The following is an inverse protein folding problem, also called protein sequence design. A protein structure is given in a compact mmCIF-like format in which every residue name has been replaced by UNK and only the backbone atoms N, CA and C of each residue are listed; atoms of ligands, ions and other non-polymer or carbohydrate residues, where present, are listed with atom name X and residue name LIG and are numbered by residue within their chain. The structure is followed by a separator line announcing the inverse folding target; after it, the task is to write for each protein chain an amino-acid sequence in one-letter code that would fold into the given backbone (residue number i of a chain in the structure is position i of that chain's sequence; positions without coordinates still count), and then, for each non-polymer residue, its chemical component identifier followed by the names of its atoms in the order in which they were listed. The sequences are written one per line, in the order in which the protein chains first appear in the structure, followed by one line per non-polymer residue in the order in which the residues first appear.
data_IF_904204531097
#
_entry.id   IF_904204531097
#
_cell.length_a   1.000
_cell.length_b   1.000
_cell.length_c   1.000
_cell.angle_alpha   90.00
_cell.angle_beta   90.00
_cell.angle_gamma   90.00
#
_symmetry.space_group_name_H-M   'P 1'
#
loop_
_entity.id
_entity.type
_entity.pdbx_description
1 polymer ?
#
# COMPACT_ATOMS: atom_id res chain seq x y z
N UNK A 1 -5.36 16.10 -4.98
CA UNK A 1 -5.23 14.74 -4.25
C UNK A 1 -5.06 14.57 -3.14
N UNK A 2 -5.82 13.73 -2.11
CA UNK A 2 -5.66 13.56 -0.75
C UNK A 2 -5.22 12.44 -0.42
N UNK A 3 -3.95 11.97 0.57
CA UNK A 3 -3.70 10.86 1.37
C UNK A 3 -4.16 10.92 2.44
N UNK A 4 -4.81 9.77 3.21
CA UNK A 4 -5.17 9.82 4.50
C UNK A 4 -4.65 8.37 4.66
N UNK A 5 -4.53 8.12 5.87
CA UNK A 5 -4.49 7.18 6.57
C UNK A 5 -5.41 6.21 6.89
N UNK A 6 -5.02 5.12 6.56
CA UNK A 6 -6.34 4.04 7.02
C UNK A 6 -6.40 3.62 7.95
N UNK A 7 -8.05 3.98 8.25
CA UNK A 7 -8.68 3.96 9.21
C UNK A 7 -10.14 2.64 9.42
N UNK A 8 -9.96 2.41 10.93
CA UNK A 8 -11.52 1.49 10.82
C UNK A 8 -12.86 2.27 9.81
N UNK A 9 -12.94 3.79 10.19
CA UNK A 9 -13.92 4.15 9.08
C UNK A 9 -13.58 4.20 8.15
N UNK A 10 -12.72 3.82 7.26
CA UNK A 10 -12.45 4.00 6.03
C UNK A 10 -12.62 2.41 5.13
N UNK A 11 -13.10 1.38 6.08
CA UNK A 11 -13.16 0.46 5.80
C UNK A 11 -14.42 0.60 4.50
N UNK A 12 -15.45 1.08 4.74
CA UNK A 12 -16.22 0.76 3.60
C UNK A 12 -15.93 1.49 1.82
N UNK A 13 -14.84 2.78 2.17
CA UNK A 13 -13.79 3.00 0.94
C UNK A 13 -13.05 1.97 0.22
N UNK A 14 -12.59 1.79 1.05
CA UNK A 14 -11.51 0.33 0.66
C UNK A 14 -12.31 -0.81 0.31
N UNK A 15 -13.49 -1.01 0.38
CA UNK A 15 -14.09 -2.06 0.01
C UNK A 15 -14.45 -1.99 -1.80
N UNK A 16 -15.25 -0.38 -1.59
CA UNK A 16 -15.61 0.10 -2.91
C UNK A 16 -14.27 0.06 -4.02
N UNK A 17 -13.14 0.38 -3.64
CA UNK A 17 -12.02 0.65 -4.00
C UNK A 17 -11.55 -1.31 -4.71
N UNK A 18 -11.60 -1.75 -3.71
CA UNK A 18 -11.30 -2.72 -3.95
C UNK A 18 -12.38 -4.05 -5.27
N UNK A 19 -13.43 -3.30 -5.47
CA UNK A 19 -14.67 -3.22 -6.00
C UNK A 19 -14.32 -3.21 -7.49
N UNK A 20 -13.89 -1.62 -7.38
CA UNK A 20 -14.06 -0.87 -8.80
C UNK A 20 -12.27 -1.33 -9.13
N UNK A 21 -11.61 -2.05 -8.46
CA UNK A 21 -10.48 -2.32 -9.01
C UNK A 21 -10.69 -3.82 -10.01
N UNK A 22 -11.21 -4.21 -9.46
CA UNK A 22 -11.72 -5.85 -9.81
C UNK A 22 -12.85 -5.62 -11.53
N UNK A 23 -13.48 -4.62 -11.16
CA UNK A 23 -14.10 -4.20 -11.99
C UNK A 23 -13.28 -4.03 -13.84
N UNK A 24 -12.74 -2.77 -13.28
CA UNK A 24 -11.42 -2.54 -14.42
C UNK A 24 -10.00 -3.52 -14.92
N UNK A 25 -10.05 -4.54 -13.99
CA UNK A 25 -9.15 -5.32 -13.96
C UNK A 25 -9.41 -6.78 -13.15
N UNK A 26 -9.74 -7.62 -14.70
CA UNK A 26 -10.81 -8.84 -14.08
C UNK A 26 -10.03 -10.12 -13.62
N UNK A 27 -8.20 -10.01 -13.56
CA UNK A 27 -7.18 -10.96 -13.18
C UNK A 27 -6.90 -11.27 -11.94
N UNK A 28 -7.66 -10.21 -10.65
CA UNK A 28 -7.65 -11.24 -9.27
C UNK A 28 -7.92 -12.39 -9.07
N UNK A 29 -7.22 -13.22 -8.35
CA UNK A 29 -7.23 -14.48 -7.66
C UNK A 29 -8.19 -14.30 -6.35
N UNK A 30 -8.61 -13.45 -5.86
CA UNK A 30 -9.41 -13.77 -5.06
C UNK A 30 -10.80 -12.89 -5.00
N UNK A 31 -11.65 -13.14 -3.99
CA UNK A 31 -12.96 -12.26 -4.23
C UNK A 31 -12.89 -11.13 -2.32
N UNK A 32 -14.11 -10.15 -2.61
CA UNK A 32 -13.94 -9.56 -1.75
C UNK A 32 -15.27 -10.24 -0.78
N UNK A 33 -15.44 -11.00 0.01
CA UNK A 33 -16.40 -11.95 0.70
C UNK A 33 -16.57 -11.43 2.02
N UNK A 34 -17.42 -11.86 2.87
CA UNK A 34 -17.82 -12.40 4.09
C UNK A 34 -16.42 -12.15 4.96
N UNK A 35 -15.36 -13.15 4.62
CA UNK A 35 -14.24 -13.47 5.67
C UNK A 35 -13.61 -12.54 5.48
N UNK A 36 -12.81 -11.94 4.14
CA UNK A 36 -12.31 -10.95 3.82
C UNK A 36 -13.07 -9.26 4.74
N UNK A 37 -13.93 -9.38 4.98
CA UNK A 37 -14.25 -7.93 5.84
C UNK A 37 -14.08 -8.39 7.21
N UNK A 38 -14.76 -9.49 7.40
CA UNK A 38 -14.60 -9.52 8.59
C UNK A 38 -12.78 -9.53 9.11
N UNK A 39 -11.93 -10.23 8.33
CA UNK A 39 -10.59 -10.36 8.93
C UNK A 39 -9.42 -8.52 8.86
N UNK A 40 -10.18 -8.16 7.99
CA UNK A 40 -9.87 -6.57 7.86
C UNK A 40 -10.45 -5.52 9.09
N UNK A 41 -12.15 -5.90 9.36
CA UNK A 41 -12.38 -5.32 10.38
C UNK A 41 -11.55 -5.49 11.83
N UNK A 42 -11.12 -6.31 12.36
CA UNK A 42 -10.69 -7.28 13.00
C UNK A 42 -9.53 -7.03 13.23
N UNK A 43 -8.36 -6.76 12.70
CA UNK A 43 -7.08 -6.36 11.94
C UNK A 43 -6.64 -4.81 12.84
N UNK A 44 -8.12 -4.63 12.81
CA UNK A 44 -7.98 -2.48 13.73
C UNK A 44 -8.34 -3.10 15.26
N UNK A 45 -8.68 -4.33 15.93
CA UNK A 45 -9.04 -4.60 17.29
C UNK A 45 -7.68 -5.13 17.43
N UNK A 46 -6.92 -5.60 16.91
CA UNK A 46 -5.79 -6.58 17.46
C UNK A 46 -4.15 -5.91 17.41
N UNK A 47 -3.91 -6.09 18.94
CA UNK A 47 -2.46 -5.52 19.00
C UNK A 47 -1.59 -6.15 17.48
N UNK A 48 -1.54 -7.35 17.10
CA UNK A 48 -0.86 -7.83 16.13
C UNK A 48 -0.80 -6.52 15.41
N UNK A 49 -1.72 -6.07 14.85
CA UNK A 49 -1.57 -5.28 13.68
C UNK A 49 -1.09 -3.70 13.76
N UNK A 50 -0.21 -3.45 14.99
CA UNK A 50 0.13 -2.09 15.44
C UNK A 50 1.59 -1.63 14.67
N UNK A 51 1.50 -2.46 13.78
CA UNK A 51 2.83 -2.37 13.27
C UNK A 51 2.59 -2.33 11.49
N UNK A 52 1.41 -2.21 11.59
CA UNK A 52 0.87 -2.21 9.94
C UNK A 52 0.81 -0.27 9.97
N UNK A 53 1.39 0.21 8.25
CA UNK A 53 1.01 1.76 8.10
C UNK A 53 0.31 1.35 6.74
N UNK A 54 -0.89 2.40 6.20
CA UNK A 54 -1.57 1.64 5.13
C UNK A 54 -2.12 3.44 4.82
N UNK A 55 -1.84 3.79 4.01
CA UNK A 55 -2.60 5.05 2.89
C UNK A 55 -3.21 4.95 1.76
N UNK A 56 -4.60 5.74 1.56
CA UNK A 56 -5.05 5.72 0.99
C UNK A 56 -5.24 6.98 0.41
N UNK A 57 -5.44 6.84 -1.49
CA UNK A 57 -5.53 8.29 -1.81
C UNK A 57 -6.76 8.25 -2.44
N UNK A 58 -7.35 9.78 -2.76
CA UNK A 58 -8.41 9.87 -2.64
C UNK A 58 -8.09 10.89 -3.83
N UNK A 59 -9.09 10.85 -4.99
CA UNK A 59 -9.57 11.34 -5.82
C UNK A 59 -10.91 11.73 -6.78
N UNK A 60 -11.31 12.59 -7.15
CA UNK A 60 -12.94 13.05 -7.69
C UNK A 60 -13.86 12.54 -6.29
N UNK A 61 -13.50 12.53 -5.07
CA UNK A 61 -14.59 11.67 -4.21
C UNK A 61 -14.24 10.82 -3.90
N UNK A 62 -13.63 10.03 -4.40
CA UNK A 62 -13.63 8.57 -4.12
C UNK A 62 -11.74 8.01 -4.06
N UNK A 63 -11.63 7.03 -2.87
CA UNK A 63 -10.37 6.69 -3.36
C UNK A 63 -10.34 5.73 -4.71
N UNK A 64 -8.56 5.95 -4.61
CA UNK A 64 -7.99 5.55 -6.00
C UNK A 64 -6.69 5.08 -6.16
N UNK A 65 -6.40 4.93 -4.95
CA UNK A 65 -5.16 3.72 -4.33
C UNK A 65 -4.92 3.56 -3.38
N UNK A 66 -4.05 2.68 -2.99
CA UNK A 66 -3.12 2.12 -1.94
C UNK A 66 -2.42 1.90 -1.77
N UNK A 67 -1.18 2.11 -0.16
CA UNK A 67 0.19 1.53 -0.16
C UNK A 67 -0.04 0.97 0.91
N UNK A 68 0.27 -0.08 1.24
CA UNK A 68 0.39 -0.86 2.55
C UNK A 68 1.94 -1.44 3.16
N UNK A 69 2.00 -1.17 4.20
CA UNK A 69 3.03 -1.68 4.74
C UNK A 69 3.80 -2.33 6.04
N UNK A 70 4.25 -2.60 6.49
CA UNK A 70 4.43 -3.52 7.69
C UNK A 70 6.11 -2.87 8.25
N UNK A 71 5.86 -2.64 9.14
CA UNK A 71 7.38 -2.14 10.29
C UNK A 71 8.12 -4.04 10.83
N UNK A 72 9.20 -3.63 10.70
CA UNK A 72 9.63 -4.99 11.06
C UNK A 72 11.07 -4.44 12.05
N UNK A 73 10.49 -4.84 13.34
CA UNK A 73 11.84 -5.00 14.01
C UNK A 73 12.20 -6.18 14.11
N UNK A 74 14.12 -6.15 14.47
CA UNK A 74 14.48 -7.11 14.44
C UNK A 74 15.62 -7.51 15.47
N UNK A 75 15.96 -8.40 15.87
CA UNK A 75 16.68 -8.71 16.94
C UNK A 75 17.78 -9.11 16.67
N UNK A 76 18.45 -9.49 15.28
CA UNK A 76 19.50 -9.55 14.55
C UNK A 76 20.71 -8.80 14.68
N UNK A 77 19.98 -7.35 14.33
CA UNK A 77 20.48 -6.35 14.49
C UNK A 77 20.60 -5.19 14.88
N UNK A 78 19.47 -5.18 16.06
CA UNK A 78 18.86 -4.15 16.34
C UNK A 78 17.62 -2.88 15.42
N UNK A 79 17.45 -3.45 14.27
CA UNK A 79 17.45 -2.69 12.95
C UNK A 79 16.20 -2.26 12.91
N UNK A 80 14.94 -1.40 12.76
CA UNK A 80 13.27 -1.53 12.21
C UNK A 80 13.44 -1.13 10.68
N UNK A 81 13.20 -1.54 10.05
CA UNK A 81 12.81 -1.50 8.53
C UNK A 81 11.19 -1.43 8.69
N UNK A 82 10.54 -1.30 6.93
CA UNK A 82 9.50 -1.61 6.46
C UNK A 82 9.54 -2.35 5.63
N UNK A 83 8.54 -3.16 5.39
CA UNK A 83 8.85 -4.34 4.38
C UNK A 83 7.22 -3.40 3.14
N UNK A 84 7.14 -3.25 2.16
CA UNK A 84 6.14 -2.97 1.31
C UNK A 84 5.31 -4.14 1.18
N UNK A 85 3.72 -4.43 1.51
CA UNK A 85 2.85 -5.24 0.99
C UNK A 85 2.37 -5.15 -0.12
N UNK A 86 1.99 -3.98 -0.56
CA UNK A 86 0.90 -3.62 -1.34
C UNK A 86 1.39 -2.36 -1.94
N UNK A 87 1.13 -2.07 -3.00
CA UNK A 87 0.59 -0.77 -3.88
C UNK A 87 -0.31 -0.96 -4.72
N UNK A 88 -1.49 -0.34 -5.16
CA UNK A 88 -2.22 -0.23 -6.33
C UNK A 88 -2.92 0.70 -6.56
N UNK A 89 -3.08 1.17 -7.39
CA UNK A 89 -3.81 2.16 -8.13
C UNK A 89 -5.10 1.36 -9.58
N UNK A 90 -6.67 2.24 -9.35
CA UNK A 90 -7.55 1.87 -10.11
C UNK A 90 -6.78 2.37 -11.70
N UNK A 91 -7.15 1.21 -12.13
CA UNK A 91 -6.47 1.30 -14.49
C UNK A 91 -6.60 2.65 -14.61
N UNK A 92 -8.04 3.50 -14.50
CA UNK A 92 -8.24 4.81 -14.90
C UNK A 92 -7.90 6.20 -14.30
N UNK A 93 -7.00 6.07 -13.38
CA UNK A 93 -6.53 6.92 -12.59
C UNK A 93 -4.53 6.58 -12.59
N UNK A 94 -4.18 5.49 -13.39
CA UNK A 94 -3.02 5.54 -13.26
C UNK A 94 -2.03 6.52 -14.50
N UNK A 95 -1.02 7.05 -14.28
CA UNK A 95 -0.23 7.80 -14.83
C UNK A 95 -0.48 9.08 -14.61
N UNK A 96 -0.88 9.21 -13.36
CA UNK A 96 -1.66 10.86 -12.87
C UNK A 96 -0.72 11.12 -11.44
N UNK A 97 0.15 10.53 -11.55
CA UNK A 97 1.38 10.37 -10.07
C UNK A 97 0.84 10.18 -8.68
N UNK A 98 -0.45 8.86 -8.92
CA UNK A 98 -1.05 8.62 -7.53
C UNK A 98 0.09 7.66 -6.60
N UNK A 99 0.51 6.66 -7.22
CA UNK A 99 1.82 5.97 -6.66
C UNK A 99 2.52 6.66 -6.62
N UNK A 100 2.96 7.27 -7.11
CA UNK A 100 4.20 8.08 -6.01
C UNK A 100 3.66 8.87 -5.32
N UNK A 101 3.01 9.42 -5.19
CA UNK A 101 2.68 10.39 -4.19
C UNK A 101 2.21 9.45 -2.89
N UNK A 102 1.56 8.44 -3.35
CA UNK A 102 1.70 7.31 -2.11
C UNK A 102 2.97 6.64 -1.68
N UNK A 103 4.10 6.81 -2.55
CA UNK A 103 5.19 6.41 -2.06
C UNK A 103 5.89 7.33 -1.28
N UNK A 104 5.63 8.69 -1.60
CA UNK A 104 6.83 9.57 -1.30
C UNK A 104 5.99 9.91 0.21
N UNK A 105 5.09 10.02 0.35
CA UNK A 105 4.05 10.09 1.89
C UNK A 105 4.20 9.05 2.86
N UNK A 106 4.28 7.43 1.83
CA UNK A 106 4.57 6.42 3.00
C UNK A 106 6.15 6.60 3.76
N UNK A 107 7.20 7.15 2.42
CA UNK A 107 8.83 7.30 3.19
C UNK A 107 8.76 8.56 3.96
N UNK A 108 8.00 9.02 3.50
CA UNK A 108 7.89 10.54 4.98
C UNK A 108 7.47 10.25 6.12
N UNK A 109 6.31 9.67 6.47
CA UNK A 109 5.84 9.16 7.53
C UNK A 109 6.83 7.96 8.46
N UNK A 110 7.43 7.11 7.61
CA UNK A 110 8.27 6.26 8.06
C UNK A 110 9.50 7.18 8.38
N UNK A 111 9.91 7.73 8.03
CA UNK A 111 11.54 8.40 8.31
C UNK A 111 10.84 9.11 9.65
N UNK A 112 9.66 9.84 9.91
CA UNK A 112 9.35 10.67 11.41
C UNK A 112 9.24 9.69 12.36
N UNK A 113 9.26 8.44 11.97
CA UNK A 113 9.16 7.01 13.07
C UNK A 113 10.96 6.93 12.88
N UNK A 114 11.42 7.32 11.99
CA UNK A 114 13.25 6.69 12.03
C UNK A 114 13.37 5.69 11.32
N UNK A 115 12.49 5.61 10.23
CA UNK A 115 12.86 4.39 9.57
C UNK A 115 13.33 4.39 8.35
N UNK A 116 14.05 4.27 8.00
CA UNK A 116 15.08 4.80 6.50
C UNK A 116 14.81 3.58 5.20
N UNK A 117 14.39 2.68 5.43
CA UNK A 117 14.59 1.91 4.35
C UNK A 117 13.18 0.85 4.87
N UNK A 118 13.06 1.02 2.75
CA UNK A 118 11.15 0.40 2.50
C UNK A 118 11.98 -0.69 1.83
N UNK A 119 12.10 -1.99 2.33
CA UNK A 119 12.04 -2.92 1.31
C UNK A 119 10.70 -3.64 0.57
N UNK A 120 11.02 -4.44 -0.29
CA UNK A 120 9.92 -5.14 -1.01
C UNK A 120 9.91 -6.01 -2.16
N UNK A 121 8.76 -6.70 -2.46
CA UNK A 121 9.51 -7.48 -4.00
C UNK A 121 8.62 -6.83 -4.98
N UNK A 122 9.04 -6.98 -6.22
CA UNK A 122 8.69 -6.18 -7.46
C UNK A 122 7.86 -6.99 -8.04
N UNK A 123 6.43 -6.50 -9.16
CA UNK A 123 5.48 -7.45 -9.53
C UNK A 123 6.28 -7.20 -10.97
N UNK A 124 6.38 -8.28 -11.99
CA UNK A 124 6.74 -8.56 -13.52
C UNK A 124 6.07 -7.41 -14.29
N UNK A 125 4.99 -7.32 -14.26
CA UNK A 125 4.81 -6.63 -15.20
C UNK A 125 5.33 -5.46 -15.44
N UNK A 126 5.58 -4.55 -16.90
CA UNK A 126 5.73 -3.94 -17.35
C UNK A 126 5.69 -2.22 -16.15
N UNK A 127 4.33 -2.00 -16.11
CA UNK A 127 3.80 -0.49 -15.08
C UNK A 127 5.15 -1.30 -13.81
N UNK A 128 4.62 -1.93 -13.14
CA UNK A 128 5.75 -2.08 -11.83
C UNK A 128 7.27 -1.85 -11.96
N UNK A 129 7.68 -2.64 -13.12
CA UNK A 129 9.05 -2.16 -13.11
C UNK A 129 9.16 -0.94 -13.49
N UNK A 130 8.85 -0.09 -14.35
CA UNK A 130 9.13 0.90 -14.93
C UNK A 130 8.89 1.92 -13.31
N UNK A 131 7.79 1.86 -13.06
CA UNK A 131 7.46 2.44 -11.32
C UNK A 131 8.67 2.60 -10.77
N UNK A 132 8.98 1.40 -10.43
CA UNK A 132 9.65 1.25 -9.39
C UNK A 132 11.50 1.49 -10.04
N UNK A 133 11.83 0.84 -10.97
CA UNK A 133 12.88 2.04 -11.42
C UNK A 133 12.97 3.07 -11.73
N UNK A 134 12.25 3.81 -11.85
CA UNK A 134 12.38 5.79 -11.79
C UNK A 134 12.43 6.30 -10.12
N UNK A 135 12.34 5.26 -9.52
CA UNK A 135 11.70 6.06 -8.08
C UNK A 135 13.49 6.31 -7.83
N UNK A 136 13.70 7.51 -7.56
CA UNK A 136 14.94 8.45 -6.84
C UNK A 136 15.48 6.95 -5.20
N UNK A 137 16.89 6.95 -5.58
CA UNK A 137 17.24 6.51 -4.35
C UNK A 137 16.65 4.79 -4.32
N UNK A 138 16.05 4.40 -5.11
CA UNK A 138 15.43 2.91 -5.44
C UNK A 138 17.17 2.39 -5.84
N UNK A 139 17.40 0.78 -4.67
CA UNK A 139 17.84 -0.15 -5.47
C UNK A 139 17.34 -1.29 -5.86
N UNK A 140 17.80 -1.68 -6.95
CA UNK A 140 16.69 -2.59 -8.00
C UNK A 140 17.67 -4.21 -7.59
N UNK A 141 17.46 -5.33 -7.12
CA UNK A 141 18.35 -6.47 -7.42
C UNK A 141 17.61 -7.58 -7.44
N UNK A 142 18.08 -8.32 -8.83
CA UNK A 142 17.81 -9.21 -9.51
C UNK A 142 18.72 -10.53 -8.70
N UNK A 143 17.49 -10.81 -8.36
CA UNK A 143 17.92 -12.64 -7.73
C UNK A 143 17.56 -14.11 -8.45
#
# INVERSE_FOLDING_TARGET
MDIKRFTKERIPDVLQFEHDLREEENFWGWEIDEKYIADVTKSFESTAFANSLSLLAYMDGKMVGRIDSTKICSHFDGSTKAYLDWICVIKSYRHKGVAQALMTTLRSELKKQGIDTLIGLIASNEDAQRFYRNLPSAEIKDE
#
